data_IF_241749184304
#
_entry.id   IF_241749184304
#
_cell.length_a   1.000
_cell.length_b   1.000
_cell.length_c   1.000
_cell.angle_alpha   90.00
_cell.angle_beta   90.00
_cell.angle_gamma   90.00
#
_symmetry.space_group_name_H-M   'P 1'
#
loop_
_entity.id
_entity.type
_entity.pdbx_description
1 polymer ?
#
# COMPACT_ATOMS: atom_id res chain seq x y z
N UNK A 1 10.18 10.13 -5.12
CA UNK A 1 9.08 9.86 -6.01
C UNK A 1 8.31 9.50 -4.68
N UNK A 2 6.86 10.01 -4.50
CA UNK A 2 6.08 10.53 -3.18
C UNK A 2 4.80 10.02 -3.82
N UNK A 3 4.04 9.06 -3.76
CA UNK A 3 2.81 8.73 -4.59
C UNK A 3 1.48 8.88 -3.53
N UNK A 4 1.86 9.28 -2.32
CA UNK A 4 1.34 9.87 -1.58
C UNK A 4 0.52 11.29 -1.68
N UNK A 5 0.90 11.89 -2.43
CA UNK A 5 0.75 13.36 -3.13
C UNK A 5 -0.06 14.14 -3.96
N UNK A 6 -1.19 12.89 -4.25
CA UNK A 6 -1.92 12.82 -5.69
C UNK A 6 -1.38 13.37 -6.82
N UNK A 7 0.04 12.91 -6.88
CA UNK A 7 0.50 12.95 -8.26
C UNK A 7 0.31 11.56 -8.94
N UNK A 8 -0.11 12.11 -9.92
CA UNK A 8 -0.73 10.68 -11.16
C UNK A 8 0.62 9.93 -11.23
N UNK A 9 0.73 8.45 -10.80
CA UNK A 9 1.79 7.74 -11.18
C UNK A 9 1.96 7.16 -12.03
N UNK A 10 0.98 7.40 -13.16
CA UNK A 10 0.84 6.64 -14.52
C UNK A 10 2.18 6.68 -15.33
N UNK A 11 2.57 7.10 -15.48
CA UNK A 11 4.31 6.99 -16.23
C UNK A 11 5.51 6.79 -15.33
N UNK A 12 4.90 6.20 -13.95
CA UNK A 12 6.49 6.15 -13.09
C UNK A 12 6.55 4.46 -13.65
N UNK A 13 7.58 3.91 -13.63
CA UNK A 13 8.27 2.31 -13.60
C UNK A 13 8.26 1.77 -12.52
N UNK A 14 8.29 2.42 -11.16
CA UNK A 14 8.12 1.74 -9.42
C UNK A 14 7.02 2.82 -8.79
N UNK A 15 6.80 2.36 -8.06
CA UNK A 15 5.72 3.03 -7.07
C UNK A 15 5.80 2.43 -5.76
N UNK A 16 5.99 3.27 -4.62
CA UNK A 16 6.75 3.08 -3.35
C UNK A 16 5.17 3.81 -2.89
N UNK A 17 4.71 3.04 -1.81
CA UNK A 17 3.58 3.69 -0.93
C UNK A 17 3.16 3.26 0.00
N UNK A 18 2.88 3.84 0.97
CA UNK A 18 1.98 2.61 2.19
C UNK A 18 0.64 2.16 1.53
N UNK A 19 0.05 0.84 1.71
CA UNK A 19 -0.54 0.14 1.70
C UNK A 19 -1.68 0.51 2.76
N UNK A 20 -2.81 0.33 2.45
CA UNK A 20 -4.17 0.28 3.28
C UNK A 20 -4.34 -1.88 3.41
N UNK A 21 -3.56 -2.09 4.73
CA UNK A 21 -3.74 -3.62 5.31
C UNK A 21 -5.54 -3.64 5.65
N UNK A 22 -5.40 -5.23 5.66
CA UNK A 22 -6.78 -5.81 5.85
C UNK A 22 -7.20 -4.43 7.19
N UNK A 23 -6.70 -4.34 8.24
CA UNK A 23 -7.36 -3.68 8.98
C UNK A 23 -8.00 -2.37 9.27
N UNK A 24 -7.36 -1.74 7.93
CA UNK A 24 -8.13 -0.44 6.96
C UNK A 24 -9.31 -0.81 6.74
N UNK A 25 -8.93 -1.99 5.94
CA UNK A 25 -10.60 -2.27 4.72
C UNK A 25 -11.36 -2.52 6.18
N UNK A 26 -10.74 -3.76 6.81
CA UNK A 26 -11.90 -3.45 8.25
C UNK A 26 -12.78 -2.20 8.71
N UNK A 27 -11.70 -1.85 8.91
CA UNK A 27 -12.30 -0.31 9.64
C UNK A 27 -13.31 0.70 8.73
N UNK A 28 -13.21 0.45 7.71
CA UNK A 28 -13.49 1.41 6.51
C UNK A 28 -14.86 0.47 6.59
N UNK A 29 -15.27 -0.97 6.38
CA UNK A 29 -16.05 -1.71 6.39
C UNK A 29 -17.31 -1.34 7.43
N UNK A 30 -16.72 -1.95 8.39
CA UNK A 30 -17.81 -1.34 9.94
C UNK A 30 -17.87 -0.15 10.06
N UNK A 31 -17.64 0.81 9.32
CA UNK A 31 -17.72 2.15 9.39
C UNK A 31 -18.92 2.69 8.01
N UNK A 32 -18.84 1.90 7.20
CA UNK A 32 -20.14 1.98 5.99
C UNK A 32 -21.60 1.41 6.47
N UNK A 33 -21.36 -0.14 7.49
CA UNK A 33 -22.09 -0.77 8.08
C UNK A 33 -23.11 0.09 8.54
N UNK A 34 -22.10 1.27 9.54
CA UNK A 34 -22.78 2.07 10.71
C UNK A 34 -22.87 1.06 12.05
N UNK A 35 -21.73 -0.08 12.24
CA UNK A 35 -21.07 -0.79 13.44
C UNK A 35 -20.39 -0.07 13.95
N UNK A 36 -19.64 1.47 13.00
CA UNK A 36 -18.57 2.06 14.14
C UNK A 36 -19.06 3.00 13.86
N UNK A 37 -18.76 4.47 15.01
CA UNK A 37 -18.98 5.87 14.80
C UNK A 37 -17.75 6.45 13.90
N UNK A 38 -17.98 7.07 13.64
CA UNK A 38 -16.86 8.22 12.47
C UNK A 38 -15.35 8.43 14.17
N UNK A 39 -15.69 8.64 15.06
CA UNK A 39 -14.79 8.75 16.32
C UNK A 39 -13.94 7.48 16.32
N UNK A 40 -14.65 6.56 16.73
CA UNK A 40 -14.22 4.87 16.64
C UNK A 40 -13.37 5.00 15.23
N UNK A 41 -13.78 4.82 14.63
CA UNK A 41 -13.23 4.84 13.01
C UNK A 41 -11.71 5.34 12.67
N UNK A 42 -11.96 6.93 13.51
CA UNK A 42 -10.70 7.67 13.25
C UNK A 42 -9.50 7.18 14.67
N UNK A 43 -9.84 6.65 15.48
CA UNK A 43 -9.03 6.07 16.45
C UNK A 43 -8.01 5.01 15.87
N UNK A 44 -9.18 4.05 15.51
CA UNK A 44 -8.39 2.59 14.94
C UNK A 44 -7.73 2.91 13.60
N UNK A 45 -7.56 3.99 12.39
CA UNK A 45 -7.27 4.53 11.94
C UNK A 45 -5.78 5.02 12.02
N UNK A 46 -5.86 5.98 13.40
CA UNK A 46 -4.46 7.05 13.42
C UNK A 46 -3.25 5.62 14.16
N UNK A 47 -4.09 4.36 14.31
CA UNK A 47 -2.56 3.71 15.11
C UNK A 47 -2.21 2.41 14.06
N UNK A 48 -3.01 2.61 12.76
CA UNK A 48 -2.62 1.67 11.55
C UNK A 48 -1.30 2.54 10.90
N UNK A 49 0.02 1.64 11.37
CA UNK A 49 1.45 1.83 10.53
C UNK A 49 1.13 1.82 8.78
N UNK A 50 1.45 2.50 8.09
CA UNK A 50 1.57 2.23 6.61
C UNK A 50 2.75 1.39 6.06
N UNK A 51 2.49 0.11 5.77
CA UNK A 51 3.49 -0.69 5.30
C UNK A 51 4.12 -0.22 4.20
N UNK A 52 5.36 0.02 3.62
CA UNK A 52 5.52 0.45 2.44
C UNK A 52 5.92 -0.30 1.55
N UNK A 53 5.10 -0.91 0.61
CA UNK A 53 5.29 -1.84 -0.26
C UNK A 53 6.12 -0.62 -1.55
N UNK A 54 6.51 -1.96 -2.31
CA UNK A 54 7.21 -1.46 -3.55
C UNK A 54 6.14 -2.10 -4.87
N UNK A 55 5.43 -1.39 -5.65
CA UNK A 55 5.07 -1.82 -6.79
C UNK A 55 5.63 -1.74 -7.90
N UNK A 56 6.37 -2.94 -8.93
CA UNK A 56 7.06 -2.86 -10.03
C UNK A 56 6.10 -2.67 -11.02
N UNK A 57 5.86 -1.79 -12.10
CA UNK A 57 4.93 -1.40 -12.83
C UNK A 57 5.63 -1.89 -14.10
N UNK A 58 7.08 -2.30 -14.56
CA UNK A 58 8.31 -2.75 -15.46
C UNK A 58 8.59 -3.47 -15.79
N UNK A 59 8.34 -4.15 -16.87
CA UNK A 59 9.51 -5.27 -17.11
C UNK A 59 11.08 -5.15 -17.39
N UNK A 60 10.98 -3.95 -18.10
CA UNK A 60 12.45 -3.05 -18.39
C UNK A 60 13.20 -2.74 -17.15
N UNK A 61 12.52 -2.57 -15.76
CA UNK A 61 13.09 -2.09 -14.56
C UNK A 61 13.14 -3.91 -13.96
N UNK A 62 13.01 -4.49 -13.99
CA UNK A 62 12.88 -6.01 -14.24
C UNK A 62 14.60 -6.60 -14.62
N UNK A 63 14.61 -6.58 -15.75
CA UNK A 63 15.31 -7.57 -16.45
C UNK A 63 16.81 -5.92 -16.42
N UNK A 64 16.33 -4.76 -16.32
CA UNK A 64 18.01 -4.10 -16.11
C UNK A 64 18.55 -3.48 -14.89
N UNK A 65 17.38 -3.69 -14.12
CA UNK A 65 17.94 -3.45 -12.50
C UNK A 65 17.54 -4.41 -11.56
N UNK A 66 17.10 -5.91 -11.46
CA UNK A 66 17.10 -6.29 -10.40
C UNK A 66 18.47 -7.47 -10.87
N UNK A 67 18.41 -8.30 -10.08
CA UNK A 67 19.46 -9.71 -10.07
C UNK A 67 19.56 -10.59 -9.15
N UNK A 68 18.98 -11.57 -9.59
CA UNK A 68 18.12 -12.94 -9.32
C UNK A 68 19.12 -13.45 -7.95
N UNK A 69 19.05 -13.61 -6.98
CA UNK A 69 20.18 -14.02 -5.76
C UNK A 69 19.86 -15.29 -5.56
N UNK A 70 18.50 -15.58 -4.89
CA UNK A 70 19.03 -17.14 -4.86
C UNK A 70 17.12 -17.14 -4.08
N UNK A 71 16.25 -18.85 -4.12
CA UNK A 71 15.55 -18.97 -4.07
C UNK A 71 15.24 -19.90 -3.33
N UNK A 72 14.23 -20.02 -2.13
CA UNK A 72 14.19 -20.99 -1.09
C UNK A 72 12.78 -21.51 -1.69
N UNK A 73 12.91 -23.18 -1.59
CA UNK A 73 11.25 -23.52 -2.01
C UNK A 73 10.99 -23.80 -0.45
N UNK A 74 9.44 -23.74 -0.02
CA UNK A 74 8.70 -23.29 1.11
C UNK A 74 8.24 -25.05 1.25
#
# INVERSE_FOLDING_TARGET
MDCGNGKDPQNADLVIGGIADDKVFRTIDLYFSNEINKSEALKRLVYEKPDMQICIKSQRLIDECLTFVDAMKL
#
